data_IF_727516850867
#
_entry.id   IF_727516850867
#
_cell.length_a   1.000
_cell.length_b   1.000
_cell.length_c   1.000
_cell.angle_alpha   90.00
_cell.angle_beta   90.00
_cell.angle_gamma   90.00
#
_symmetry.space_group_name_H-M   'P 1'
#
loop_
_entity.id
_entity.type
_entity.pdbx_description
1 polymer ?
#
# COMPACT_ATOMS: atom_id res chain seq x y z
N UNK A 1 -14.41 37.25 3.42
CA UNK A 1 -14.45 36.09 4.45
C UNK A 1 -14.96 34.50 3.61
N UNK A 2 -15.43 34.49 2.78
CA UNK A 2 -15.85 33.15 1.97
C UNK A 2 -14.44 32.83 1.64
N UNK A 3 -14.02 33.76 1.01
CA UNK A 3 -12.37 32.76 -0.06
C UNK A 3 -11.83 32.63 1.12
N UNK A 4 -11.51 33.09 2.60
CA UNK A 4 -10.83 32.38 3.67
C UNK A 4 -10.67 31.19 3.88
N UNK A 5 -11.96 30.75 4.31
CA UNK A 5 -12.73 29.74 4.68
C UNK A 5 -12.60 29.14 3.58
N UNK A 6 -12.82 29.22 2.08
CA UNK A 6 -12.41 28.26 1.05
C UNK A 6 -11.10 27.64 1.01
N UNK A 7 -10.08 28.53 1.71
CA UNK A 7 -8.45 28.40 0.85
C UNK A 7 -8.30 27.30 2.68
N UNK A 8 -8.67 27.19 3.24
CA UNK A 8 -8.40 26.85 4.54
C UNK A 8 -9.23 25.31 4.31
N UNK A 9 -10.14 25.71 3.85
CA UNK A 9 -11.12 23.78 3.33
C UNK A 9 -10.29 23.65 2.54
N UNK A 10 -9.25 24.29 1.52
CA UNK A 10 -8.95 23.66 0.87
C UNK A 10 -7.59 22.88 1.07
N UNK A 11 -6.71 23.31 2.16
CA UNK A 11 -5.71 23.46 2.71
C UNK A 11 -5.92 21.70 3.62
N UNK A 12 -7.42 21.88 4.12
CA UNK A 12 -7.68 20.66 4.63
C UNK A 12 -7.72 19.71 3.79
N UNK A 13 -8.72 19.72 2.58
CA UNK A 13 -9.08 19.14 1.79
C UNK A 13 -7.23 18.55 0.87
N UNK A 14 -6.31 18.93 0.86
CA UNK A 14 -5.09 19.26 0.36
C UNK A 14 -4.60 17.29 1.29
N UNK A 15 -4.61 18.22 2.48
CA UNK A 15 -3.95 17.44 3.37
C UNK A 15 -4.90 15.86 3.79
N UNK A 16 -6.07 15.88 3.42
CA UNK A 16 -6.86 14.60 3.52
C UNK A 16 -6.28 13.95 1.86
N UNK A 17 -6.45 14.50 1.06
CA UNK A 17 -6.11 13.16 -0.32
C UNK A 17 -4.83 12.77 0.60
N UNK A 18 -3.50 13.50 0.80
CA UNK A 18 -2.34 12.96 0.81
C UNK A 18 -2.75 11.86 1.64
N UNK A 19 -3.50 12.22 2.57
CA UNK A 19 -3.94 10.64 3.70
C UNK A 19 -4.09 9.59 3.28
N UNK A 20 -5.22 10.12 1.89
CA UNK A 20 -5.95 9.05 1.22
C UNK A 20 -4.92 8.22 0.15
N UNK A 21 -3.40 8.81 -0.19
CA UNK A 21 -3.18 8.33 -0.80
C UNK A 21 -1.55 6.91 -0.34
N UNK A 22 -2.14 6.69 0.55
CA UNK A 22 -0.51 6.02 1.45
C UNK A 22 -1.17 4.49 0.97
N UNK A 23 0.35 4.10 0.73
CA UNK A 23 0.91 2.80 0.24
C UNK A 23 1.19 1.74 1.82
N UNK A 24 0.28 0.52 1.10
CA UNK A 24 0.65 -0.28 2.60
C UNK A 24 1.35 -1.30 1.89
N UNK A 25 2.83 -1.53 2.23
CA UNK A 25 3.61 -2.96 1.91
C UNK A 25 3.42 -3.89 2.51
N UNK A 26 2.72 -4.94 2.25
CA UNK A 26 3.15 -6.01 3.09
C UNK A 26 4.44 -7.23 2.69
N UNK A 27 4.63 -7.37 3.82
CA UNK A 27 6.19 -8.19 3.28
C UNK A 27 7.30 -7.81 2.72
N UNK A 28 7.61 -5.90 3.70
CA UNK A 28 8.25 -5.82 4.10
C UNK A 28 9.62 -6.38 4.32
N UNK A 29 11.19 -6.29 4.25
CA UNK A 29 12.19 -6.49 4.47
C UNK A 29 13.24 -5.75 4.29
N UNK A 30 14.26 -5.67 5.02
CA UNK A 30 15.51 -5.17 5.49
C UNK A 30 16.17 -5.88 3.99
N UNK A 31 16.03 -6.56 3.82
CA UNK A 31 17.39 -7.44 2.47
C UNK A 31 17.38 -7.11 1.56
N UNK A 32 18.38 -6.17 0.71
CA UNK A 32 17.96 -5.64 -0.27
C UNK A 32 17.88 -6.02 -1.09
N UNK A 33 18.04 -7.03 -1.75
CA UNK A 33 17.78 -8.24 -2.58
C UNK A 33 15.96 -8.64 -3.22
N UNK A 34 15.47 -7.96 -1.52
CA UNK A 34 13.88 -8.36 -1.68
C UNK A 34 12.84 -7.37 -2.78
N UNK A 35 12.27 -7.51 -3.56
CA UNK A 35 11.54 -6.80 -4.32
C UNK A 35 10.67 -6.07 -3.52
N UNK A 36 10.60 -5.87 -2.16
CA UNK A 36 9.24 -5.37 -1.29
C UNK A 36 10.54 -4.20 -0.77
N UNK A 37 11.81 -4.30 -0.65
CA UNK A 37 12.74 -3.67 -0.67
C UNK A 37 12.83 -2.46 -1.27
N UNK A 38 12.92 -2.73 -2.61
CA UNK A 38 13.13 -1.81 -3.85
C UNK A 38 11.58 -1.12 -4.08
N UNK A 39 10.66 -2.03 -3.54
CA UNK A 39 9.88 -0.76 -3.68
C UNK A 39 9.22 -0.17 -2.85
N UNK A 40 9.67 -0.50 -1.43
CA UNK A 40 9.55 1.06 -0.75
C UNK A 40 10.50 2.05 -0.84
N UNK A 41 11.97 1.84 -1.61
CA UNK A 41 12.50 2.74 -1.94
C UNK A 41 12.33 3.60 -3.06
N UNK A 42 11.71 2.37 -4.04
CA UNK A 42 10.92 3.85 -5.30
C UNK A 42 9.43 4.20 -4.95
N UNK A 43 9.34 4.01 -4.11
CA UNK A 43 7.87 4.30 -3.43
C UNK A 43 8.14 5.67 -3.29
N UNK A 44 8.87 5.70 -1.98
CA UNK A 44 9.78 6.79 -1.74
C UNK A 44 10.55 7.96 -2.18
N UNK A 45 11.44 7.52 -2.91
CA UNK A 45 11.53 7.94 -4.38
C UNK A 45 10.60 9.09 -5.20
N UNK A 46 9.29 8.52 -5.20
CA UNK A 46 8.38 8.73 -6.21
C UNK A 46 7.61 9.63 -5.26
N UNK A 47 7.76 9.81 -3.92
CA UNK A 47 7.54 10.83 -2.95
C UNK A 47 5.70 10.20 -2.51
N UNK A 48 5.94 9.02 -2.51
CA UNK A 48 4.45 8.35 -2.09
C UNK A 48 4.38 7.98 -0.54
N UNK A 49 3.54 8.06 0.36
CA UNK A 49 3.51 7.88 1.83
C UNK A 49 3.56 6.64 1.77
N UNK A 50 4.65 6.18 2.73
CA UNK A 50 4.33 4.65 2.46
C UNK A 50 4.56 4.29 4.37
N UNK A 51 3.41 2.95 4.65
CA UNK A 51 4.06 2.16 6.07
C UNK A 51 4.59 0.55 4.99
N UNK A 52 5.56 0.32 5.91
CA UNK A 52 5.58 -0.91 5.27
C UNK A 52 5.87 -2.09 7.25
N UNK A 53 4.99 -3.09 6.34
CA UNK A 53 4.60 -4.28 7.19
C UNK A 53 5.81 -5.49 7.13
N UNK A 54 6.25 -5.86 7.80
CA UNK A 54 7.00 -7.12 7.98
C UNK A 54 7.46 -7.90 9.36
N UNK A 55 7.60 -9.17 9.00
CA UNK A 55 7.62 -10.04 10.25
C UNK A 55 9.16 -9.49 10.88
N UNK A 56 10.10 -8.99 10.84
CA UNK A 56 10.82 -8.02 11.60
C UNK A 56 11.15 -6.32 11.15
N UNK A 57 11.19 -5.94 12.62
CA UNK A 57 11.41 -4.38 12.30
C UNK A 57 12.93 -4.16 12.30
N UNK A 58 12.60 -3.48 11.13
CA UNK A 58 13.75 -2.87 9.85
C UNK A 58 13.61 -1.11 10.09
N UNK A 59 14.31 -0.56 9.17
CA UNK A 59 15.00 0.07 8.34
C UNK A 59 14.77 0.39 6.80
N UNK A 60 13.97 0.44 6.05
CA UNK A 60 14.09 0.78 4.87
C UNK A 60 14.68 2.50 4.64
N UNK A 61 15.87 3.23 4.39
CA UNK A 61 15.92 4.62 4.12
C UNK A 61 15.51 5.34 5.19
N UNK A 62 13.76 5.97 4.93
CA UNK A 62 13.85 6.62 5.82
C UNK A 62 12.26 5.98 6.28
N UNK A 63 12.19 4.89 6.02
CA UNK A 63 11.06 4.24 6.61
C UNK A 63 11.04 3.01 7.04
N UNK A 64 10.35 3.26 8.53
CA UNK A 64 10.44 1.88 9.26
C UNK A 64 9.60 0.74 9.16
N UNK A 65 10.03 -0.51 9.11
CA UNK A 65 9.17 -1.44 9.35
C UNK A 65 8.38 -1.89 10.78
N UNK A 66 7.13 -1.86 10.23
CA UNK A 66 6.35 -2.31 11.57
C UNK A 66 5.80 -3.39 11.55
N UNK A 67 5.80 -4.03 12.90
CA UNK A 67 5.32 -5.66 13.22
C UNK A 67 3.51 -5.12 13.19
N UNK A 68 3.39 -4.21 13.14
CA UNK A 68 1.39 -3.67 13.53
C UNK A 68 1.04 -3.13 12.59
N UNK A 69 -0.31 -3.54 11.95
CA UNK A 69 -1.03 -3.55 10.63
C UNK A 69 -1.43 -2.34 11.17
N UNK A 70 -1.44 -1.44 10.13
CA UNK A 70 -1.99 -0.16 10.50
C UNK A 70 -3.57 -0.28 10.18
N UNK A 71 -4.66 0.89 11.08
CA UNK A 71 -5.71 1.32 11.07
C UNK A 71 -6.26 2.23 9.80
N UNK A 72 -5.33 3.19 9.54
CA UNK A 72 -5.29 4.21 8.91
C UNK A 72 -5.85 3.97 7.53
N UNK A 73 -6.18 4.93 6.68
CA UNK A 73 -6.76 5.48 5.48
C UNK A 73 -5.56 4.75 4.39
N UNK A 74 -5.92 3.85 3.78
CA UNK A 74 -4.72 2.97 2.72
C UNK A 74 -5.53 3.44 1.44
N UNK A 75 -5.04 3.95 0.36
CA UNK A 75 -5.02 3.99 -0.70
C UNK A 75 -5.05 2.57 -1.64
N UNK A 76 -3.68 1.96 -1.43
CA UNK A 76 -3.04 0.96 -2.07
C UNK A 76 -2.54 0.06 -1.26
N UNK A 77 -2.90 -1.49 -1.61
CA UNK A 77 -2.15 -2.44 -0.66
C UNK A 77 -1.46 -3.19 -2.23
N UNK A 78 0.25 -3.62 -1.78
CA UNK A 78 0.98 -4.31 -2.27
C UNK A 78 1.48 -5.46 -1.67
N UNK A 79 1.17 -6.21 -2.80
CA UNK A 79 1.30 -7.44 -1.57
C UNK A 79 2.78 -8.17 -2.41
N UNK A 80 3.74 -8.40 -1.46
CA UNK A 80 4.98 -9.07 -1.59
C UNK A 80 5.05 -10.44 -0.73
N UNK A 81 4.23 -11.44 -0.32
CA UNK A 81 3.72 -12.45 0.75
C UNK A 81 2.89 -13.40 -0.53
N UNK A 82 3.32 -14.71 -0.47
CA UNK A 82 2.72 -15.52 -1.29
C UNK A 82 0.99 -15.95 -0.75
N UNK A 83 0.31 -16.69 -1.34
CA UNK A 83 -1.04 -16.77 -1.55
C UNK A 83 -1.05 -17.49 -0.18
N UNK A 84 -1.01 -18.49 0.66
CA UNK A 84 -1.15 -19.05 1.90
C UNK A 84 -0.57 -17.98 2.59
N UNK A 85 0.58 -17.55 3.08
CA UNK A 85 0.75 -16.45 3.76
C UNK A 85 -0.50 -15.22 3.53
N UNK A 86 -0.70 -15.17 2.71
CA UNK A 86 -1.96 -13.83 2.59
C UNK A 86 -3.44 -14.44 3.46
N UNK A 87 -3.56 -15.70 3.54
CA UNK A 87 -5.14 -16.01 4.23
C UNK A 87 -5.36 -15.51 5.63
N UNK A 88 -4.30 -15.17 6.41
CA UNK A 88 -4.34 -14.69 7.58
C UNK A 88 -4.50 -13.22 7.41
N UNK A 89 -4.76 -12.58 6.59
CA UNK A 89 -4.86 -11.06 6.02
C UNK A 89 -6.16 -10.79 5.19
N UNK A 90 -7.07 -11.63 5.47
CA UNK A 90 -8.14 -11.89 3.96
C UNK A 90 -9.07 -10.50 5.14
N UNK A 91 -10.17 -10.96 6.23
CA UNK A 91 -10.75 -10.04 7.26
C UNK A 91 -9.89 -8.71 7.08
N UNK A 92 -8.59 -8.51 7.73
CA UNK A 92 -7.87 -7.28 7.82
C UNK A 92 -7.92 -6.45 6.34
N UNK A 93 -7.98 -7.02 5.26
CA UNK A 93 -7.99 -6.28 3.88
C UNK A 93 -9.02 -5.86 3.25
N UNK A 94 -10.45 -6.71 3.79
CA UNK A 94 -11.54 -6.32 3.58
C UNK A 94 -12.12 -5.37 4.65
N UNK A 95 -11.56 -5.54 6.07
CA UNK A 95 -12.05 -3.85 6.91
C UNK A 95 -11.36 -2.64 6.32
N UNK A 96 -9.89 -3.02 5.70
CA UNK A 96 -9.32 -1.95 5.05
C UNK A 96 -9.88 -1.04 4.38
N UNK A 97 -10.49 -1.67 3.27
CA UNK A 97 -11.06 -1.18 2.25
C UNK A 97 -10.19 -0.61 1.42
N UNK A 98 -9.22 -0.75 1.35
CA UNK A 98 -8.27 0.14 -0.02
C UNK A 98 -8.72 0.52 -1.23
N UNK A 99 -8.43 1.34 -1.65
CA UNK A 99 -9.41 1.38 -3.44
C UNK A 99 -8.61 0.59 -4.18
N UNK A 100 -7.40 -0.19 -3.91
CA UNK A 100 -6.67 -0.97 -4.94
C UNK A 100 -5.78 -2.08 -4.09
N UNK A 101 -5.19 -3.35 -4.23
CA UNK A 101 -4.55 -4.07 -3.61
C UNK A 101 -3.44 -5.27 -5.37
N UNK A 102 -2.60 -4.27 -5.19
CA UNK A 102 -1.61 -4.75 -6.33
C UNK A 102 -1.13 -5.86 -5.89
N UNK A 103 -1.29 -6.89 -6.89
CA UNK A 103 -0.75 -8.89 -6.67
C UNK A 103 0.58 -8.52 -7.73
N UNK A 104 1.65 -8.40 -6.65
CA UNK A 104 3.23 -8.25 -7.37
C UNK A 104 3.49 -9.58 -7.48
N UNK A 105 4.11 -9.77 -8.99
CA UNK A 105 4.53 -11.64 -9.44
C UNK A 105 4.92 -12.58 -8.33
N UNK A 106 4.14 -13.68 -8.14
CA UNK A 106 4.70 -14.70 -7.19
C UNK A 106 3.21 -14.60 -6.07
N UNK A 107 2.08 -13.83 -5.93
CA UNK A 107 1.52 -12.97 -4.78
C UNK A 107 -0.15 -13.43 -5.46
N UNK A 108 0.54 -13.99 -6.69
CA UNK A 108 -1.35 -14.66 -7.03
C UNK A 108 -2.38 -15.16 -6.49
N UNK A 109 -3.44 -14.91 -6.35
CA UNK A 109 -4.45 -15.54 -5.65
C UNK A 109 -5.80 -15.55 -5.90
N UNK A 110 -6.69 -16.30 -6.78
CA UNK A 110 -7.95 -16.42 -7.05
C UNK A 110 -9.16 -16.02 -6.22
N UNK A 111 -8.51 -16.88 -5.30
CA UNK A 111 -9.56 -16.54 -3.89
C UNK A 111 -9.62 -15.42 -3.24
N UNK A 112 -8.48 -14.73 -2.80
CA UNK A 112 -8.62 -13.54 -2.66
C UNK A 112 -9.13 -12.48 -3.70
N UNK A 113 -8.84 -12.80 -5.08
CA UNK A 113 -9.34 -11.47 -5.93
C UNK A 113 -11.01 -12.10 -5.99
N UNK A 114 -11.92 -13.12 -5.85
CA UNK A 114 -13.14 -13.15 -5.78
C UNK A 114 -13.50 -12.27 -4.54
N UNK A 115 -12.55 -12.85 -3.43
CA UNK A 115 -13.25 -11.67 -2.28
C UNK A 115 -13.39 -10.39 -1.66
N UNK A 116 -12.05 -9.84 -2.69
CA UNK A 116 -12.16 -8.20 -2.81
C UNK A 116 -12.93 -7.89 -4.06
N UNK A 117 -13.69 -8.56 -4.79
CA UNK A 117 -14.58 -8.62 -5.91
C UNK A 117 -15.60 -8.11 -5.19
N UNK A 118 -15.97 -9.02 -4.90
CA UNK A 118 -17.39 -9.09 -3.71
C UNK A 118 -18.01 -7.82 -2.59
N UNK A 119 -16.43 -6.92 -2.53
CA UNK A 119 -16.57 -5.83 -1.51
C UNK A 119 -16.31 -5.01 -2.16
N UNK A 120 -15.89 -4.89 -3.55
CA UNK A 120 -15.76 -3.48 -3.93
C UNK A 120 -13.96 -3.16 -3.93
N UNK A 121 -13.20 -3.92 -3.62
CA UNK A 121 -12.08 -3.75 -3.59
C UNK A 121 -11.22 -4.04 -4.95
N UNK A 122 -10.87 -3.49 -6.03
CA UNK A 122 -9.83 -3.92 -7.06
C UNK A 122 -8.58 -4.46 -6.76
N UNK A 123 -9.03 -5.76 -7.29
CA UNK A 123 -7.05 -6.77 -7.08
C UNK A 123 -6.90 -5.78 -8.51
N UNK A 124 -5.31 -5.70 -8.40
CA UNK A 124 -4.50 -5.80 -9.58
C UNK A 124 -3.32 -6.58 -9.89
N UNK A 125 -3.29 -7.17 -10.66
CA UNK A 125 -2.05 -8.58 -10.82
C UNK A 125 -0.95 -7.55 -11.96
N UNK A 126 -0.12 -7.05 -11.56
CA UNK A 126 0.93 -5.97 -11.78
C UNK A 126 2.41 -6.01 -10.90
N UNK A 127 3.22 -5.20 -11.58
CA UNK A 127 4.77 -5.23 -10.81
C UNK A 127 4.40 -3.29 -10.11
N UNK A 128 4.40 -3.25 -8.96
CA UNK A 128 4.68 -2.09 -8.28
C UNK A 128 6.00 -1.32 -9.06
N UNK A 129 6.99 -2.24 -9.18
CA UNK A 129 8.58 -1.44 -9.95
C UNK A 129 8.19 -0.89 -11.06
N UNK A 130 7.51 -2.04 -12.14
CA UNK A 130 7.08 -1.37 -13.17
C UNK A 130 5.83 -0.37 -13.43
N UNK A 131 5.10 -0.15 -12.66
CA UNK A 131 4.31 0.71 -12.47
C UNK A 131 4.41 1.97 -12.12
N UNK A 132 5.48 1.75 -11.22
CA UNK A 132 6.08 3.38 -10.72
C UNK A 132 6.86 3.93 -12.25
N UNK A 133 7.94 2.94 -12.54
CA UNK A 133 9.01 3.26 -13.23
C UNK A 133 8.11 3.49 -14.92
N UNK A 134 7.40 3.32 -15.34
CA UNK A 134 6.59 3.80 -16.20
C UNK A 134 5.28 4.64 -15.96
N UNK A 135 5.25 5.33 -14.78
CA UNK A 135 4.18 6.43 -14.90
C UNK A 135 3.04 5.62 -14.55
N UNK A 136 3.11 4.74 -14.31
CA UNK A 136 1.06 3.76 -14.22
C UNK A 136 0.54 3.71 -12.92
N UNK A 137 1.72 3.83 -11.99
CA UNK A 137 1.22 3.87 -9.90
C UNK A 137 0.15 4.44 -9.89
#
# INVERSE_FOLDING_TARGET
>A
MEIILHRVVDCKQNKFIKMATKTLVIGASENPERYSYKAVQMLRAHEKDVIAFGRKEGIIGDTVITKQLPEKVIETVTLYINAEAQKEYYDYLIALHPKRIIFNPGTENEELYDLLKANDIKPLEACTLVMLSTGQY
#
